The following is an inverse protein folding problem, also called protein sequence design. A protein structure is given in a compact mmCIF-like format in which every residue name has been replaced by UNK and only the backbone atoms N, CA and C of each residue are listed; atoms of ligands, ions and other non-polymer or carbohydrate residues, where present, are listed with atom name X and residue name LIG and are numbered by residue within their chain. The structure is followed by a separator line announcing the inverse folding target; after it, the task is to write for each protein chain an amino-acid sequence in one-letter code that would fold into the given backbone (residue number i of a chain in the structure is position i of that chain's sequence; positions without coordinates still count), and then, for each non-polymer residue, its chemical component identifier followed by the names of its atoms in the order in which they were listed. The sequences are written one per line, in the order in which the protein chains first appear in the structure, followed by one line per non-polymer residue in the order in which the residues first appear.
data_IF_979669763218
#
_entry.id   IF_979669763218
#
_cell.length_a   1.000
_cell.length_b   1.000
_cell.length_c   1.000
_cell.angle_alpha   90.00
_cell.angle_beta   90.00
_cell.angle_gamma   90.00
#
_symmetry.space_group_name_H-M   'P 1'
#
loop_
_entity.id
_entity.type
_entity.pdbx_description
1 polymer ?
#
# COMPACT_ATOMS: atom_id res chain seq x y z
N UNK A 1 0.05 9.15 -8.37
CA UNK A 1 0.86 9.16 -6.84
C UNK A 1 2.02 9.29 -6.76
N UNK A 2 2.48 9.75 -6.61
CA UNK A 2 3.58 9.52 -5.97
C UNK A 2 3.82 8.29 -5.15
N UNK A 3 4.85 7.50 -4.82
CA UNK A 3 5.05 6.37 -4.16
C UNK A 3 5.49 6.64 -2.64
N UNK A 4 4.83 6.30 -1.23
CA UNK A 4 5.51 7.20 -0.36
C UNK A 4 5.83 6.00 0.88
N UNK A 5 7.07 6.87 0.98
CA UNK A 5 7.95 5.57 2.25
C UNK A 5 7.39 5.18 3.21
N UNK A 6 7.58 3.84 3.69
CA UNK A 6 6.89 3.74 5.05
C UNK A 6 5.50 3.13 4.57
N UNK A 7 4.48 3.70 3.42
CA UNK A 7 3.13 3.11 3.17
C UNK A 7 3.33 1.62 2.74
N UNK A 8 2.15 1.02 2.87
CA UNK A 8 2.15 -0.59 2.75
C UNK A 8 1.09 -0.39 1.13
N UNK A 9 1.35 -0.77 0.33
CA UNK A 9 0.56 -0.71 -0.36
C UNK A 9 0.18 -2.12 -0.92
N UNK A 10 -1.40 -2.55 -1.37
CA UNK A 10 -2.09 -3.80 -1.20
C UNK A 10 -2.57 -3.93 -2.90
N UNK A 11 -2.59 -5.07 -3.15
CA UNK A 11 -3.24 -5.15 -4.56
C UNK A 11 -4.70 -5.74 -4.44
N UNK A 12 -5.17 -5.20 -4.91
CA UNK A 12 -7.01 -5.50 -4.92
C UNK A 12 -7.18 -6.83 -5.31
N UNK A 13 -6.70 -6.78 -6.59
CA UNK A 13 -7.02 -7.96 -7.28
C UNK A 13 -6.11 -9.62 -6.97
N UNK A 14 -5.30 -9.48 -6.56
CA UNK A 14 -4.28 -10.96 -5.75
C UNK A 14 -3.97 -10.65 -4.26
N UNK A 15 -4.53 -9.71 -3.55
CA UNK A 15 -3.86 -9.51 -2.29
C UNK A 15 -2.60 -8.95 -1.52
N UNK A 16 -1.40 -9.26 -3.19
CA UNK A 16 -0.10 -9.06 -2.98
C UNK A 16 -0.01 -7.70 -2.30
N UNK A 17 0.67 -7.71 -0.97
CA UNK A 17 0.95 -6.70 -0.55
C UNK A 17 2.64 -6.16 -0.30
N UNK A 18 3.04 -4.64 -0.51
CA UNK A 18 4.19 -4.41 -0.84
C UNK A 18 4.72 -2.90 0.07
N UNK A 19 5.98 -3.21 0.73
CA UNK A 19 6.25 -1.79 2.00
C UNK A 19 7.19 -1.06 1.01
N UNK A 20 7.14 0.32 0.70
CA UNK A 20 7.72 1.31 -0.11
C UNK A 20 9.02 1.76 0.75
N UNK A 21 10.18 1.12 0.84
CA UNK A 21 11.80 1.05 1.23
C UNK A 21 12.20 2.58 0.93
N UNK A 22 11.67 3.38 -0.13
CA UNK A 22 12.48 4.34 -0.50
C UNK A 22 11.18 5.23 -1.37
N UNK A 23 10.92 6.18 -1.12
CA UNK A 23 10.29 7.40 -2.10
C UNK A 23 10.93 7.78 -3.45
N UNK A 24 9.72 7.82 -4.26
CA UNK A 24 10.18 8.22 -5.85
C UNK A 24 8.98 8.27 -6.36
N UNK A 25 8.57 9.23 -7.56
CA UNK A 25 7.84 9.61 -8.26
C UNK A 25 6.40 9.22 -8.91
N UNK A 26 7.03 7.95 -9.11
CA UNK A 26 6.18 6.96 -9.61
C UNK A 26 4.88 6.16 -8.75
N UNK A 27 4.30 5.31 -9.68
CA UNK A 27 2.94 4.79 -8.99
C UNK A 27 3.68 3.40 -8.30
N UNK A 28 2.91 2.30 -7.51
CA UNK A 28 3.00 1.03 -7.55
C UNK A 28 2.26 0.33 -8.52
N UNK A 29 2.40 -0.60 -9.13
CA UNK A 29 1.47 -1.22 -9.86
C UNK A 29 1.71 -3.02 -9.72
N UNK A 30 0.42 -3.62 -9.93
CA UNK A 30 0.23 -5.10 -10.05
C UNK A 30 -0.73 -4.96 -10.46
N UNK A 31 -0.96 -6.20 -11.53
CA UNK A 31 -2.21 -6.62 -12.03
C UNK A 31 -1.91 -5.62 -12.87
N UNK A 32 -1.70 -4.93 -13.58
CA UNK A 32 -1.93 -3.76 -14.55
C UNK A 32 -2.94 -2.63 -13.87
N UNK A 33 -3.05 -2.38 -12.66
CA UNK A 33 -3.77 -1.44 -11.89
C UNK A 33 -2.56 -0.69 -11.05
N UNK A 34 -3.18 0.41 -10.57
CA UNK A 34 -2.88 1.11 -9.12
C UNK A 34 -2.60 0.31 -8.28
N UNK A 35 -2.06 0.23 -7.39
CA UNK A 35 -2.27 -0.65 -5.80
C UNK A 35 -2.40 0.82 -4.84
N UNK A 36 -2.97 0.16 -4.19
CA UNK A 36 -4.04 1.32 -3.10
C UNK A 36 -2.69 0.94 -1.62
N UNK A 37 -2.93 2.50 -0.76
CA UNK A 37 -2.29 2.45 0.33
C UNK A 37 -3.35 1.66 1.18
N UNK A 38 -2.89 0.40 1.77
CA UNK A 38 -3.35 0.23 3.22
C UNK A 38 -3.62 0.72 4.18
N UNK A 39 -4.94 0.82 4.57
CA UNK A 39 -5.30 1.72 5.79
C UNK A 39 -4.23 1.18 6.90
N UNK A 40 -4.01 1.69 8.13
CA UNK A 40 -4.14 1.06 9.45
C UNK A 40 -5.64 0.27 9.84
N UNK A 41 -5.33 -0.97 10.21
CA UNK A 41 -6.69 -1.27 10.86
C UNK A 41 -6.76 -0.72 12.01
N UNK A 42 -8.00 -0.37 12.16
CA UNK A 42 -8.49 -0.18 13.73
C UNK A 42 -8.49 -1.32 14.85
N UNK A 43 -8.19 -1.15 15.56
CA UNK A 43 -7.73 -2.43 16.62
C UNK A 43 -9.15 -1.80 17.56
N UNK A 44 -9.54 -2.69 17.90
CA UNK A 44 -10.63 -2.36 19.12
C UNK A 44 -9.91 -2.26 19.79
N UNK A 45 -10.32 -0.90 20.79
CA UNK A 45 -9.92 -0.43 21.71
C UNK A 45 -9.82 -1.75 22.96
N UNK A 46 -8.67 -2.11 23.10
CA UNK A 46 -8.04 -3.04 24.17
C UNK A 46 -8.45 -2.43 25.14
N UNK A 47 -9.65 -3.05 25.86
CA UNK A 47 -9.98 -3.03 27.37
C UNK A 47 -9.36 -4.41 28.32
#
# INVERSE_FOLDING_TARGET
MANQLGKRYECKNCGTTILCTKAGTGEAHCCDQVMEVQQPRKLPSSD
#
